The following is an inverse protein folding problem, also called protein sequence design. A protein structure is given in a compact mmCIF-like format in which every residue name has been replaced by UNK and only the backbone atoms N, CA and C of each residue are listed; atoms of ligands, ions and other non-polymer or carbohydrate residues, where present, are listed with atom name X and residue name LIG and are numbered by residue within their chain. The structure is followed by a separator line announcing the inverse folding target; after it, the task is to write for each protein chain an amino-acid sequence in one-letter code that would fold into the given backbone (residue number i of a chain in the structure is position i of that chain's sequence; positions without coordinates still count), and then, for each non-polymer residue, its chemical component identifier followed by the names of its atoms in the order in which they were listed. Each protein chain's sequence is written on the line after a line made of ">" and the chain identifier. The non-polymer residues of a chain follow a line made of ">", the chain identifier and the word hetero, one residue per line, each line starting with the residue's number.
data_IF_129030995694
#
_entry.id   IF_129030995694
#
_cell.length_a   1.000
_cell.length_b   1.000
_cell.length_c   1.000
_cell.angle_alpha   90.00
_cell.angle_beta   90.00
_cell.angle_gamma   90.00
#
_symmetry.space_group_name_H-M   'P 1'
#
loop_
_entity.id
_entity.type
_entity.pdbx_description
1 polymer ?
#
# COMPACT_ATOMS: atom_id res chain seq x y z
N UNK A 1 -10.58 -19.86 -1.03
CA UNK A 1 -9.21 -18.44 -0.62
C UNK A 1 -8.60 -18.59 -1.66
N UNK A 2 -7.75 -17.22 -2.30
CA UNK A 2 -6.86 -17.15 -3.12
C UNK A 2 -5.51 -17.46 -2.61
N UNK A 3 -5.13 -18.75 -3.65
CA UNK A 3 -3.42 -19.57 -3.48
C UNK A 3 -2.55 -18.22 -3.73
N UNK A 4 -3.10 -17.42 -4.77
CA UNK A 4 -2.13 -15.70 -4.83
C UNK A 4 -2.12 -15.27 -3.78
N UNK A 5 -3.13 -15.14 -2.78
CA UNK A 5 -3.48 -13.81 -1.57
C UNK A 5 -2.07 -14.47 -0.56
N UNK A 6 -2.32 -15.76 -0.47
CA UNK A 6 -1.74 -16.54 0.41
C UNK A 6 -0.20 -17.01 0.23
N UNK A 7 0.00 -16.86 -1.10
CA UNK A 7 1.42 -16.56 -1.55
C UNK A 7 2.20 -15.00 -1.23
N UNK A 8 1.47 -14.16 -1.47
CA UNK A 8 1.75 -12.73 -0.92
C UNK A 8 1.87 -12.59 0.09
N UNK A 9 0.92 -12.71 1.42
CA UNK A 9 0.63 -12.85 2.58
C UNK A 9 1.87 -13.10 2.66
N UNK A 10 2.34 -14.45 2.52
CA UNK A 10 3.57 -14.69 3.44
C UNK A 10 5.03 -14.32 2.77
N UNK A 11 5.07 -13.43 1.44
CA UNK A 11 5.93 -12.87 1.59
C UNK A 11 6.61 -11.85 2.53
N UNK A 12 5.13 -10.79 2.27
CA UNK A 12 4.97 -9.63 3.00
C UNK A 12 5.34 -10.13 4.20
N UNK A 13 5.07 -11.02 4.88
CA UNK A 13 4.98 -11.40 6.82
C UNK A 13 6.55 -11.52 6.51
N UNK A 14 7.11 -12.20 5.78
CA UNK A 14 8.56 -12.76 6.39
C UNK A 14 9.19 -11.24 6.06
N UNK A 15 9.16 -10.71 4.61
CA UNK A 15 10.43 -9.40 4.23
C UNK A 15 9.97 -8.34 4.98
N UNK A 16 8.86 -8.16 5.42
CA UNK A 16 8.36 -7.00 6.59
C UNK A 16 8.60 -7.10 8.01
N UNK A 17 8.52 -8.38 8.34
CA UNK A 17 8.34 -8.62 9.99
C UNK A 17 7.05 -8.34 10.65
N UNK A 18 5.68 -8.91 9.64
CA UNK A 18 4.55 -8.42 9.85
C UNK A 18 3.85 -9.24 10.66
N UNK A 19 4.41 -10.36 11.33
CA UNK A 19 3.72 -11.70 11.91
C UNK A 19 2.40 -11.60 12.51
N UNK A 20 3.00 -10.03 13.65
CA UNK A 20 1.80 -9.60 14.93
C UNK A 20 0.35 -9.24 13.86
N UNK A 21 0.76 -8.57 12.71
CA UNK A 21 -0.77 -8.07 11.62
C UNK A 21 -1.02 -8.85 10.44
N UNK A 22 -0.85 -10.31 11.01
CA UNK A 22 -1.11 -11.63 10.17
C UNK A 22 -3.02 -11.15 9.21
N UNK A 23 -3.26 -11.47 9.86
CA UNK A 23 -5.11 -11.26 9.84
C UNK A 23 -4.90 -10.18 8.78
N UNK A 24 -4.71 -8.90 9.58
CA UNK A 24 -4.87 -7.60 8.84
C UNK A 24 -4.24 -7.60 7.42
N UNK A 25 -2.72 -8.35 7.19
CA UNK A 25 -2.23 -8.29 6.02
C UNK A 25 -3.01 -8.92 5.08
N UNK A 26 -3.51 -10.23 5.61
CA UNK A 26 -4.64 -11.32 4.64
C UNK A 26 -5.73 -10.34 4.16
N UNK A 27 -6.80 -9.95 5.03
CA UNK A 27 -7.48 -9.04 4.36
C UNK A 27 -7.40 -8.01 2.96
N UNK A 28 -6.39 -7.29 3.95
CA UNK A 28 -5.52 -6.30 2.93
C UNK A 28 -5.17 -6.57 1.55
N UNK A 29 -4.95 -7.89 1.63
CA UNK A 29 -4.20 -8.29 0.39
C UNK A 29 -5.65 -9.11 -0.87
N UNK A 30 -6.55 -9.24 -0.01
CA UNK A 30 -7.90 -10.17 -0.40
C UNK A 30 -9.02 -8.80 -1.10
N UNK A 31 -8.86 -7.55 -0.40
CA UNK A 31 -9.75 -6.44 -0.76
C UNK A 31 -8.83 -6.12 -2.29
N UNK A 32 -7.74 -5.91 -1.81
CA UNK A 32 -6.71 -5.48 -3.49
C UNK A 32 -7.45 -6.27 -4.75
N UNK A 33 -6.94 -7.98 -4.04
CA UNK A 33 -7.43 -8.72 -5.45
C UNK A 33 -8.85 -8.73 -5.62
N UNK A 34 -9.49 -8.56 -4.73
CA UNK A 34 -11.08 -8.17 -4.95
C UNK A 34 -11.69 -7.08 -6.21
N UNK A 35 -10.70 -5.89 -5.94
CA UNK A 35 -10.25 -4.89 -6.41
C UNK A 35 -9.30 -5.28 -7.84
N UNK A 36 -9.36 -6.53 -8.12
CA UNK A 36 -8.92 -7.05 -9.96
C UNK A 36 -7.32 -6.27 -9.98
N UNK A 37 -6.53 -5.96 -9.08
CA UNK A 37 -5.15 -4.98 -8.65
C UNK A 37 -4.04 -6.16 -8.59
N UNK A 38 -3.30 -6.16 -8.81
CA UNK A 38 -1.75 -6.71 -8.12
C UNK A 38 -1.02 -6.00 -7.40
N UNK A 39 -0.58 -6.53 -6.06
CA UNK A 39 0.38 -6.05 -5.62
C UNK A 39 1.76 -7.08 -5.28
N UNK A 40 2.78 -6.42 -5.10
CA UNK A 40 3.62 -7.76 -5.26
C UNK A 40 4.95 -6.27 -3.96
N UNK A 41 6.17 -7.32 -3.61
CA UNK A 41 7.46 -6.82 -2.85
C UNK A 41 8.48 -6.84 -4.04
N UNK A 42 8.71 -5.13 -3.80
CA UNK A 42 10.17 -5.20 -5.27
C UNK A 42 11.36 -4.58 -3.92
N UNK A 43 12.27 -5.69 -4.46
CA UNK A 43 13.48 -5.67 -3.27
C UNK A 43 13.85 -4.34 -3.96
N UNK A 44 14.33 -4.49 -5.04
CA UNK A 44 15.29 -3.00 -5.75
C UNK A 44 14.62 -1.65 -5.41
N UNK A 45 12.99 -1.53 -5.60
CA UNK A 45 12.85 -0.29 -5.17
C UNK A 45 13.25 0.51 -4.24
N UNK A 46 13.42 1.45 -4.40
CA UNK A 46 13.56 2.36 -2.75
C UNK A 46 12.01 2.97 -2.39
N UNK A 47 11.24 3.32 -3.55
CA UNK A 47 10.17 3.89 -3.07
C UNK A 47 8.78 2.84 -3.57
N UNK A 48 7.64 2.78 -2.52
CA UNK A 48 6.14 2.29 -3.34
C UNK A 48 5.58 2.73 -4.25
N UNK A 49 5.03 1.79 -5.20
CA UNK A 49 4.06 2.90 -6.59
C UNK A 49 3.17 2.23 -6.82
N UNK A 50 2.55 2.56 -7.55
CA UNK A 50 1.40 1.93 -8.78
C UNK A 50 1.47 1.88 -9.93
N UNK A 51 1.33 1.00 -10.80
CA UNK A 51 1.79 1.09 -12.21
C UNK A 51 0.76 0.74 -12.99
N UNK A 52 -0.21 2.02 -13.54
CA UNK A 52 -1.51 0.89 -14.25
C UNK A 52 -0.91 1.31 -16.32
N UNK A 53 -1.48 0.84 -17.16
CA UNK A 53 -1.04 0.34 -18.55
C UNK A 53 -2.24 1.32 -18.72
N UNK A 54 -1.89 1.84 -20.49
CA UNK A 54 -2.60 3.18 -20.56
C UNK A 54 -3.92 2.60 -21.68
N UNK A 55 -3.58 1.51 -21.75
CA UNK A 55 -5.09 1.12 -22.43
C UNK A 55 -5.80 -0.04 -21.82
N UNK A 56 -5.32 -0.31 -20.66
CA UNK A 56 -5.92 -1.34 -19.77
C UNK A 56 -6.14 -3.00 -20.14
N UNK A 57 -4.44 -3.17 -20.76
CA UNK A 57 -4.15 -4.30 -20.96
C UNK A 57 -3.55 -5.28 -20.09
N UNK A 58 -3.32 -4.41 -19.00
CA UNK A 58 -2.85 -5.03 -18.03
C UNK A 58 -3.66 -4.62 -16.49
N UNK A 59 -3.46 -5.48 -15.27
CA UNK A 59 -4.52 -5.32 -14.12
C UNK A 59 -3.59 -3.79 -13.55
N UNK A 60 -3.80 -3.06 -13.00
CA UNK A 60 -3.07 -2.36 -12.05
C UNK A 60 -1.98 -3.15 -11.04
N UNK A 61 -0.88 -2.45 -11.11
CA UNK A 61 -0.08 -2.95 -10.15
C UNK A 61 0.77 -2.82 -9.13
N UNK A 62 0.54 -2.72 -7.70
CA UNK A 62 0.94 -1.75 -6.77
C UNK A 62 3.13 -2.64 -6.35
N UNK A 63 3.38 -1.98 -6.63
CA UNK A 63 4.70 -2.01 -6.22
C UNK A 63 5.31 -2.10 -4.78
N UNK A 64 5.60 -2.30 -3.74
CA UNK A 64 6.28 -1.93 -2.25
C UNK A 64 7.48 -1.90 -1.95
N UNK A 65 8.53 -0.80 -1.56
CA UNK A 65 9.62 -0.91 -2.08
C UNK A 65 10.14 -1.32 -0.74
N UNK A 66 11.24 -2.53 -0.86
CA UNK A 66 11.95 -3.03 0.04
C UNK A 66 13.34 -2.54 0.05
N UNK A 67 13.57 -1.92 -0.75
CA UNK A 67 15.46 -1.76 -1.03
C UNK A 67 15.55 -1.31 0.55
N UNK A 68 14.92 -0.12 0.74
CA UNK A 68 15.48 0.45 2.63
C UNK A 68 14.49 -0.08 3.26
N UNK A 69 15.55 -0.41 4.64
CA UNK A 69 14.55 -0.53 5.64
C UNK A 69 13.69 0.04 6.70
N UNK A 70 12.52 -0.19 6.74
CA UNK A 70 11.31 0.99 7.36
C UNK A 70 11.80 0.71 8.87
N UNK A 71 11.59 2.29 8.98
CA UNK A 71 11.73 2.40 10.85
C UNK A 71 10.93 1.26 11.41
N UNK A 72 9.87 1.26 10.96
CA UNK A 72 8.87 -0.15 11.98
C UNK A 72 8.23 -0.47 10.71
N UNK A 73 7.87 -2.26 11.13
CA UNK A 73 6.89 -2.58 10.40
C UNK A 73 5.50 -2.33 9.97
N UNK A 74 5.01 -1.71 10.58
CA UNK A 74 3.57 -1.34 10.12
C UNK A 74 3.75 -0.05 9.11
N UNK A 75 5.22 0.12 9.05
CA UNK A 75 4.93 1.24 7.69
C UNK A 75 5.07 0.77 6.28
N UNK A 76 4.93 -0.39 6.48
CA UNK A 76 4.89 -1.06 4.99
C UNK A 76 3.40 -1.29 4.89
N UNK A 77 2.75 -1.54 5.94
CA UNK A 77 0.90 -1.40 6.04
C UNK A 77 0.27 -0.20 5.66
N UNK A 78 1.05 1.07 5.89
CA UNK A 78 0.59 2.25 5.75
C UNK A 78 1.18 2.35 4.03
N UNK A 79 2.30 1.82 3.61
CA UNK A 79 2.74 1.84 2.25
C UNK A 79 1.54 1.17 0.87
N UNK A 80 0.86 0.13 1.57
CA UNK A 80 -0.03 -0.87 0.76
C UNK A 80 -0.92 0.37 1.20
N UNK A 81 -1.95 0.70 1.99
CA UNK A 81 -2.45 1.29 2.06
C UNK A 81 -2.63 2.97 1.48
N UNK A 82 -1.68 3.60 1.12
CA UNK A 82 -1.23 5.17 0.14
C UNK A 82 -1.21 4.59 -1.38
N UNK A 83 -0.63 2.92 -1.36
CA UNK A 83 -0.73 2.95 -2.91
C UNK A 83 -2.25 2.56 -3.56
N UNK A 84 -3.01 1.67 -2.86
CA UNK A 84 -4.20 1.47 -2.76
C UNK A 84 -5.25 2.19 -2.84
N UNK A 85 -4.40 3.42 -2.00
CA UNK A 85 -5.99 4.69 -1.88
C UNK A 85 -5.73 5.59 -3.63
N UNK A 86 -4.46 5.55 -4.33
CA UNK A 86 -4.11 6.00 -4.92
C UNK A 86 -4.66 5.44 -6.70
N UNK A 87 -5.07 3.96 -6.05
CA UNK A 87 -5.73 3.00 -6.87
C UNK A 87 -7.03 3.39 -7.03
N UNK A 88 -7.77 3.66 -5.97
CA UNK A 88 -9.05 3.98 -5.61
C UNK A 88 -9.63 5.09 -5.49
N UNK A 89 -9.00 5.95 -5.99
CA UNK A 89 -9.25 7.51 -6.44
C UNK A 89 -9.39 7.84 -7.95
N UNK A 90 -8.62 6.60 -8.36
CA UNK A 90 -9.18 6.56 -9.91
C UNK A 90 -7.90 7.65 -10.67
N UNK A 91 -7.05 7.19 -10.30
CA UNK A 91 -5.53 7.78 -11.09
C UNK A 91 -5.66 7.55 -12.44
N UNK A 92 -5.72 8.93 -12.82
CA UNK A 92 -5.43 9.47 -14.33
C UNK A 92 -3.76 8.70 -14.97
N UNK A 93 -4.23 7.99 -15.90
CA UNK A 93 -3.02 6.80 -16.12
C UNK A 93 -1.85 7.85 -16.71
N UNK A 94 -0.41 7.50 -16.24
CA UNK A 94 0.85 8.01 -16.80
C UNK A 94 1.38 9.45 -16.26
N UNK A 95 0.74 9.75 -14.85
CA UNK A 95 0.81 10.56 -14.11
C UNK A 95 0.94 10.87 -12.76
N UNK A 96 2.24 11.01 -12.60
CA UNK A 96 3.04 11.02 -11.01
C UNK A 96 1.76 11.67 -10.46
N UNK A 97 2.20 11.56 -9.48
CA UNK A 97 1.59 12.29 -7.85
C UNK A 97 1.89 13.78 -8.10
N UNK A 98 0.89 14.58 -8.20
CA UNK A 98 0.60 15.93 -7.88
C UNK A 98 0.15 16.01 -6.34
N UNK A 99 0.50 17.09 -5.79
CA UNK A 99 0.57 17.39 -4.20
C UNK A 99 -0.64 17.24 -3.56
N UNK A 100 -1.92 17.58 -4.48
CA UNK A 100 -3.27 17.21 -4.45
C UNK A 100 -3.61 15.62 -4.57
N UNK A 101 -3.26 14.98 -4.82
CA UNK A 101 -3.00 13.66 -5.52
C UNK A 101 -2.34 12.68 -4.55
N UNK A 102 -1.38 13.05 -4.09
CA UNK A 102 -0.77 12.81 -2.63
C UNK A 102 -1.56 12.51 -1.27
N UNK A 103 -1.78 14.03 -1.34
CA UNK A 103 -3.36 13.98 0.07
C UNK A 103 -4.49 12.95 -0.54
N UNK A 104 -4.72 13.17 -1.42
CA UNK A 104 -5.74 12.16 -1.88
C UNK A 104 -5.82 11.10 -1.25
N UNK A 105 -4.84 10.01 -2.00
CA UNK A 105 -4.31 8.60 -1.36
C UNK A 105 -4.19 8.60 -0.19
N UNK A 106 -3.53 9.60 0.33
CA UNK A 106 -3.62 8.99 2.51
C UNK A 106 -5.18 9.30 2.78
N UNK A 107 -5.97 10.33 2.37
CA UNK A 107 -6.71 10.12 2.95
C UNK A 107 -7.60 8.90 2.47
N UNK A 108 -7.34 8.99 1.44
CA UNK A 108 -8.40 7.51 0.97
C UNK A 108 -7.55 6.09 1.80
N UNK A 109 -6.10 6.21 2.44
CA UNK A 109 -6.00 5.21 2.72
C UNK A 109 -6.58 5.30 4.46
N UNK A 110 -6.71 6.67 4.82
CA UNK A 110 -6.80 6.45 6.09
C UNK A 110 -8.34 5.65 6.23
N UNK A 111 -9.47 6.09 5.39
CA UNK A 111 -10.59 5.48 4.94
C UNK A 111 -10.48 3.83 5.21
N UNK A 112 -9.64 3.60 4.46
CA UNK A 112 -9.33 1.83 4.40
C UNK A 112 -9.14 1.78 5.89
N UNK A 113 -7.97 2.37 6.22
CA UNK A 113 -7.24 1.89 7.87
C UNK A 113 -8.74 2.18 8.50
N UNK A 114 -9.37 2.37 8.90
CA UNK A 114 -10.60 2.19 9.84
C UNK A 114 -11.32 1.16 9.59
N UNK A 115 -11.64 0.11 8.71
CA UNK A 115 -11.91 -0.93 8.39
C UNK A 115 -11.32 -1.84 9.34
N UNK A 116 -10.12 -1.59 9.61
CA UNK A 116 -9.11 -3.01 10.56
C UNK A 116 -9.27 -2.30 11.84
N UNK A 117 -9.60 -3.24 12.43
CA UNK A 117 -9.60 -2.55 14.00
C UNK A 117 -8.66 -2.61 14.82
N UNK A 118 -7.36 -3.35 14.49
CA UNK A 118 -6.12 -3.77 14.91
C UNK A 118 -5.27 -2.41 14.27
N UNK A 119 -5.79 -1.77 13.70
CA UNK A 119 -4.95 -0.66 12.74
C UNK A 119 -5.29 0.89 13.37
N UNK A 120 -6.78 0.53 13.90
CA UNK A 120 -7.27 1.99 14.73
C UNK A 120 -6.30 2.34 15.78
N UNK A 121 -5.93 1.53 16.46
CA UNK A 121 -5.14 2.11 17.61
C UNK A 121 -3.76 3.06 17.21
N UNK A 122 -3.74 2.82 15.78
CA UNK A 122 -1.87 3.23 15.14
C UNK A 122 -2.40 4.17 14.02
N UNK A 123 -3.51 5.13 14.51
CA UNK A 123 -3.79 6.64 13.86
C UNK A 123 -2.69 7.38 13.87
N UNK A 124 -2.02 7.54 15.01
CA UNK A 124 -1.43 8.67 15.21
C UNK A 124 -0.09 8.33 14.14
N UNK A 125 0.40 7.37 14.44
CA UNK A 125 1.39 6.90 13.63
C UNK A 125 1.43 6.63 12.46
N UNK A 126 0.25 6.47 11.91
CA UNK A 126 0.04 6.38 10.38
C UNK A 126 0.43 8.25 9.76
N UNK A 127 -0.47 9.14 10.91
CA UNK A 127 -0.56 10.56 10.81
C UNK A 127 0.97 11.08 10.59
N UNK A 128 1.79 10.64 11.76
CA UNK A 128 3.45 11.02 11.37
C UNK A 128 4.05 10.19 10.32
N UNK A 129 3.55 9.27 9.69
CA UNK A 129 4.24 8.78 8.49
C UNK A 129 3.77 9.37 7.29
N UNK A 130 2.39 9.75 7.39
CA UNK A 130 1.61 10.63 6.23
C UNK A 130 2.71 11.78 5.92
N UNK A 131 2.93 12.35 7.04
CA UNK A 131 3.39 13.72 7.26
C UNK A 131 4.83 13.72 6.44
N UNK A 132 5.65 12.58 7.18
CA UNK A 132 6.84 12.80 6.92
C UNK A 132 6.85 12.19 4.89
N UNK A 133 6.03 11.79 4.77
CA UNK A 133 6.08 11.15 3.11
C UNK A 133 5.53 12.12 2.49
N UNK A 134 4.92 12.88 3.24
CA UNK A 134 4.24 14.21 1.98
C UNK A 134 5.74 15.40 1.99
N UNK A 135 5.73 15.66 3.15
CA UNK A 135 7.45 16.04 2.88
C UNK A 135 8.17 16.24 1.98
N UNK A 136 8.80 14.89 1.81
CA UNK A 136 9.54 14.40 1.25
C UNK A 136 9.55 14.46 -0.22
N UNK A 137 8.39 14.22 -0.69
CA UNK A 137 7.92 14.31 -1.99
C UNK A 137 7.55 15.10 -2.70
N UNK A 138 8.57 16.18 -2.30
CA UNK A 138 8.56 17.71 -3.07
C UNK A 138 9.27 17.91 -4.49
#
# INVERSE_FOLDING_TARGET
>A
MNDNVQKIKCEFILAGNLTQYENTIERILQSISDANCKISCCYICENSSIEQSIDNSRKPHIRIGFKRPKEKPIHIIWDILHEFGHFLSGLPIGKGGTPEREIQAWDIGFEQLKKYPELVDQIDDYKKYREKCLKNNK
#
